data_IF_231009026625
#
_entry.id   IF_231009026625
#
_cell.length_a   1.000
_cell.length_b   1.000
_cell.length_c   1.000
_cell.angle_alpha   90.00
_cell.angle_beta   90.00
_cell.angle_gamma   90.00
#
_symmetry.space_group_name_H-M   'P 1'
#
loop_
_entity.id
_entity.type
_entity.pdbx_description
1 polymer ?
#
# COMPACT_ATOMS: atom_id res chain seq x y z
N UNK A 1 15.17 -17.89 21.89
CA UNK A 1 15.34 -17.37 20.10
C UNK A 1 14.52 -15.98 20.59
N UNK A 2 14.78 -15.14 19.34
CA UNK A 2 14.74 -13.87 19.59
C UNK A 2 13.14 -13.36 19.27
N UNK A 3 12.70 -12.35 20.21
CA UNK A 3 11.20 -12.01 19.90
C UNK A 3 11.14 -12.14 18.47
N UNK A 4 11.52 -11.58 17.48
CA UNK A 4 11.17 -11.03 16.09
C UNK A 4 11.21 -12.95 15.57
N UNK A 5 12.11 -13.19 15.76
CA UNK A 5 12.07 -14.67 14.70
C UNK A 5 10.98 -15.82 15.36
N UNK A 6 10.42 -15.46 16.98
CA UNK A 6 9.52 -16.32 17.49
C UNK A 6 8.17 -15.94 16.54
N UNK A 7 8.01 -14.35 16.70
CA UNK A 7 7.12 -13.98 16.09
C UNK A 7 6.77 -14.37 14.62
N UNK A 8 7.72 -14.12 13.93
CA UNK A 8 7.73 -14.43 12.33
C UNK A 8 7.43 -16.09 12.21
N UNK A 9 7.77 -16.68 13.06
CA UNK A 9 8.22 -18.36 12.74
C UNK A 9 6.84 -18.66 13.03
N UNK A 10 5.90 -17.97 14.10
CA UNK A 10 4.72 -18.44 14.34
C UNK A 10 3.81 -18.50 13.44
N UNK A 11 3.72 -16.60 13.04
CA UNK A 11 2.51 -15.90 11.99
C UNK A 11 2.06 -17.27 11.03
N UNK A 12 3.77 -17.58 10.41
CA UNK A 12 3.88 -18.11 8.94
C UNK A 12 3.45 -19.70 9.37
N UNK A 13 3.90 -20.20 10.53
CA UNK A 13 3.18 -21.98 10.60
C UNK A 13 1.72 -21.63 10.98
N UNK A 14 1.16 -20.46 11.34
CA UNK A 14 -0.19 -20.87 11.60
C UNK A 14 -1.13 -20.08 10.23
N UNK A 15 -0.42 -19.42 9.52
CA UNK A 15 -1.62 -19.08 8.19
C UNK A 15 -0.98 -20.29 7.27
N UNK A 16 0.31 -20.95 7.08
CA UNK A 16 0.62 -22.23 6.12
C UNK A 16 -0.18 -23.16 6.76
N UNK A 17 -0.55 -24.13 8.16
CA UNK A 17 -1.41 -24.86 8.34
C UNK A 17 -2.58 -24.88 8.14
N UNK A 18 -3.16 -23.70 8.48
CA UNK A 18 -4.80 -23.43 8.24
C UNK A 18 -5.03 -23.59 6.90
N UNK A 19 -4.55 -23.11 6.21
CA UNK A 19 -4.34 -22.96 4.42
C UNK A 19 -3.91 -25.03 3.75
N UNK A 20 -3.03 -25.92 5.06
CA UNK A 20 -2.68 -26.95 4.91
C UNK A 20 -4.24 -27.97 4.78
N UNK A 21 -4.58 -27.44 6.13
CA UNK A 21 -6.33 -28.14 6.65
C UNK A 21 -7.35 -27.89 5.58
N UNK A 22 -7.40 -26.51 4.90
CA UNK A 22 -8.56 -26.37 4.27
C UNK A 22 -8.22 -27.73 3.25
N UNK A 23 -7.23 -27.39 2.32
CA UNK A 23 -6.76 -28.13 1.30
C UNK A 23 -7.17 -29.46 1.47
N UNK A 24 -6.59 -30.35 2.58
CA UNK A 24 -6.57 -31.54 2.95
C UNK A 24 -8.38 -32.37 3.49
N UNK A 25 -8.96 -31.60 4.02
CA UNK A 25 -10.05 -31.46 4.69
C UNK A 25 -11.53 -31.10 3.66
N UNK A 26 -11.36 -30.35 2.33
CA UNK A 26 -12.17 -30.25 1.75
C UNK A 26 -12.34 -30.64 0.47
N UNK A 27 -13.46 -31.50 0.05
CA UNK A 27 -13.21 -32.24 -0.91
C UNK A 27 -13.35 -31.48 -2.45
N UNK A 28 -12.57 -31.83 -3.24
CA UNK A 28 -12.14 -31.05 -4.39
C UNK A 28 -12.82 -31.26 -5.64
N UNK A 29 -14.20 -30.78 -5.64
CA UNK A 29 -14.68 -31.30 -7.23
C UNK A 29 -14.77 -30.09 -8.10
N UNK A 30 -13.94 -29.98 -9.12
CA UNK A 30 -14.06 -28.97 -9.90
C UNK A 30 -14.36 -29.75 -11.00
N UNK A 31 -15.71 -28.44 -11.48
CA UNK A 31 -16.48 -28.89 -12.94
C UNK A 31 -15.87 -27.13 -13.87
N UNK A 32 -15.58 -27.14 -14.87
CA UNK A 32 -15.46 -26.35 -15.71
C UNK A 32 -16.56 -25.02 -15.43
N UNK A 33 -17.48 -25.31 -15.07
CA UNK A 33 -18.46 -24.03 -14.19
C UNK A 33 -18.28 -23.94 -12.86
N UNK A 34 -17.51 -24.81 -12.47
CA UNK A 34 -17.67 -24.02 -10.97
C UNK A 34 -15.87 -23.32 -11.08
N UNK A 35 -15.11 -23.51 -12.40
CA UNK A 35 -13.74 -22.51 -12.39
C UNK A 35 -14.13 -21.53 -13.24
N UNK A 36 -14.98 -21.21 -14.24
CA UNK A 36 -15.64 -20.25 -14.79
C UNK A 36 -15.58 -18.76 -14.39
N UNK A 37 -15.38 -17.79 -14.37
CA UNK A 37 -15.91 -16.33 -13.82
C UNK A 37 -16.62 -16.49 -13.61
N UNK A 38 -17.38 -15.58 -12.04
CA UNK A 38 -18.79 -15.21 -11.77
C UNK A 38 -18.90 -14.16 -12.06
N UNK A 39 -20.04 -13.84 -12.64
CA UNK A 39 -20.68 -12.28 -13.21
C UNK A 39 -21.86 -12.44 -12.82
N UNK A 40 -22.47 -12.58 -11.82
CA UNK A 40 -24.10 -12.24 -11.55
C UNK A 40 -24.68 -13.55 -11.59
N UNK A 41 -24.02 -14.76 -12.14
CA UNK A 41 -24.93 -15.83 -13.02
C UNK A 41 -24.89 -15.94 -14.47
N UNK A 42 -24.07 -14.47 -15.11
CA UNK A 42 -24.23 -14.58 -16.52
C UNK A 42 -22.81 -15.48 -16.83
N UNK A 43 -22.29 -15.19 -18.11
CA UNK A 43 -21.28 -15.25 -18.59
C UNK A 43 -20.61 -14.17 -18.54
N UNK A 44 -19.64 -14.08 -18.69
CA UNK A 44 -18.84 -12.69 -18.72
C UNK A 44 -18.63 -11.97 -20.00
N UNK A 45 -19.20 -10.92 -20.24
CA UNK A 45 -19.11 -10.46 -21.86
C UNK A 45 -17.47 -9.93 -22.42
N UNK A 46 -17.49 -9.50 -21.18
CA UNK A 46 -15.84 -8.96 -21.70
C UNK A 46 -14.47 -9.29 -20.82
N UNK A 47 -13.28 -9.20 -20.80
CA UNK A 47 -12.40 -9.64 -20.20
C UNK A 47 -12.15 -8.65 -18.65
N UNK A 48 -12.26 -9.53 -17.46
CA UNK A 48 -12.00 -8.38 -16.32
C UNK A 48 -11.19 -7.92 -16.21
N UNK A 49 -10.22 -7.00 -17.29
CA UNK A 49 -9.17 -6.50 -17.17
C UNK A 49 -8.97 -5.34 -18.29
N UNK A 50 -10.00 -4.58 -17.53
CA UNK A 50 -10.72 -3.41 -18.32
C UNK A 50 -9.68 -2.01 -18.02
N UNK A 51 -9.83 -1.01 -18.48
CA UNK A 51 -9.03 0.25 -18.91
C UNK A 51 -9.48 0.64 -17.21
N UNK A 52 -7.82 0.83 -16.38
CA UNK A 52 -8.13 1.33 -15.19
C UNK A 52 -8.46 3.00 -15.34
N UNK A 53 -9.21 3.86 -14.18
CA UNK A 53 -9.34 5.09 -14.08
C UNK A 53 -7.66 6.05 -13.79
N UNK A 54 -7.37 6.64 -14.62
CA UNK A 54 -6.04 7.13 -14.27
C UNK A 54 -5.90 8.26 -13.40
N UNK A 55 -7.24 8.27 -12.78
CA UNK A 55 -7.32 9.36 -11.19
C UNK A 55 -6.86 8.21 -10.06
N UNK A 56 -7.16 7.39 -9.76
CA UNK A 56 -6.56 6.17 -8.85
C UNK A 56 -4.36 6.02 -9.15
N UNK A 57 -4.63 6.43 -10.39
CA UNK A 57 -3.29 6.08 -10.78
C UNK A 57 -2.51 7.40 -10.25
N UNK A 58 -2.97 8.12 -10.39
CA UNK A 58 -2.22 9.77 -9.93
C UNK A 58 -2.22 9.21 -8.17
N UNK A 59 -2.84 9.29 -7.88
CA UNK A 59 -3.10 8.71 -6.28
C UNK A 59 -2.12 7.81 -5.96
N UNK A 60 -1.69 6.85 -6.60
CA UNK A 60 -0.77 5.75 -6.29
C UNK A 60 0.97 6.78 -6.25
N UNK A 61 1.19 7.16 -7.51
CA UNK A 61 1.74 8.12 -7.80
C UNK A 61 2.45 9.02 -6.58
N UNK A 62 1.48 9.94 -6.02
CA UNK A 62 1.28 10.98 -4.66
C UNK A 62 2.21 9.97 -3.81
N UNK A 63 1.33 8.68 -3.39
CA UNK A 63 1.08 7.97 -2.35
C UNK A 63 2.94 7.79 -2.36
N UNK A 64 3.75 7.26 -3.21
CA UNK A 64 4.84 6.75 -3.66
C UNK A 64 5.88 8.18 -3.06
N UNK A 65 5.79 9.33 -3.84
CA UNK A 65 6.33 10.25 -3.45
C UNK A 65 6.20 10.76 -1.85
N UNK A 66 5.06 10.36 -1.41
CA UNK A 66 4.13 11.37 -0.08
C UNK A 66 5.40 10.09 1.20
N UNK A 67 5.58 9.08 0.81
CA UNK A 67 6.07 7.57 0.97
C UNK A 67 7.71 8.12 1.13
N UNK A 68 8.44 8.56 -0.09
CA UNK A 68 9.55 8.74 -0.15
C UNK A 68 10.08 10.18 0.79
N UNK A 69 9.36 10.95 0.89
CA UNK A 69 9.25 12.11 1.44
C UNK A 69 9.28 11.98 3.30
N UNK A 70 8.35 10.99 4.12
CA UNK A 70 8.02 10.64 5.02
C UNK A 70 9.68 9.68 5.73
N UNK A 71 9.59 8.85 4.35
CA UNK A 71 11.08 7.98 4.67
C UNK A 71 12.74 9.17 4.67
N UNK A 72 12.15 10.23 4.56
CA UNK A 72 13.69 11.07 4.53
C UNK A 72 12.94 11.79 5.69
N UNK A 73 12.34 11.97 6.35
CA UNK A 73 11.83 12.53 8.04
C UNK A 73 11.87 11.82 8.96
N UNK A 74 11.83 10.24 8.68
CA UNK A 74 12.05 9.08 9.88
C UNK A 74 13.58 9.36 10.63
N UNK A 75 14.53 9.89 9.90
CA UNK A 75 15.73 9.90 10.74
C UNK A 75 15.84 10.98 11.71
N UNK A 76 14.63 12.41 11.72
CA UNK A 76 14.71 13.13 12.73
C UNK A 76 15.13 13.22 14.21
N UNK A 77 14.36 12.31 14.95
CA UNK A 77 14.75 11.97 16.21
C UNK A 77 15.72 11.44 16.23
N UNK A 78 16.79 10.90 15.98
CA UNK A 78 18.58 11.03 16.00
C UNK A 78 18.95 12.30 15.69
N UNK A 79 18.49 13.07 14.78
CA UNK A 79 19.19 13.99 13.71
C UNK A 79 19.07 15.18 15.04
N UNK A 80 18.04 15.10 16.04
CA UNK A 80 17.92 16.22 16.81
C UNK A 80 18.99 15.79 18.41
N UNK A 81 19.84 14.73 18.08
CA UNK A 81 21.02 14.61 19.18
C UNK A 81 22.28 14.99 18.34
N UNK A 82 22.68 15.72 17.31
CA UNK A 82 23.57 16.09 16.47
C UNK A 82 24.00 17.40 17.30
N UNK A 83 25.51 17.69 16.79
CA UNK A 83 26.07 18.91 17.38
C UNK A 83 25.46 20.27 17.19
N UNK A 84 25.13 20.02 15.65
CA UNK A 84 24.07 21.38 15.58
C UNK A 84 22.61 20.55 15.00
N UNK A 85 21.77 21.10 15.77
CA UNK A 85 20.32 20.25 15.53
C UNK A 85 19.49 21.65 15.10
N UNK A 86 19.90 22.63 15.70
CA UNK A 86 19.42 23.80 14.29
C UNK A 86 19.45 23.22 12.76
N UNK A 87 20.49 22.84 12.02
CA UNK A 87 20.93 22.69 10.83
C UNK A 87 19.45 21.56 10.53
N UNK A 88 19.45 20.87 11.59
CA UNK A 88 18.65 19.56 10.96
C UNK A 88 17.25 19.42 10.39
N UNK A 89 16.83 20.61 11.84
CA UNK A 89 15.39 21.78 11.78
C UNK A 89 15.14 22.61 10.98
N UNK A 90 16.42 22.92 10.27
CA UNK A 90 15.88 23.73 8.88
C UNK A 90 15.82 23.34 7.58
N UNK A 91 16.31 22.49 7.44
CA UNK A 91 16.15 21.42 6.37
C UNK A 91 14.88 20.37 6.18
N UNK A 92 14.45 19.79 8.17
CA UNK A 92 13.71 19.34 8.09
C UNK A 92 11.92 20.36 7.45
N UNK A 93 12.14 21.75 8.01
CA UNK A 93 11.47 22.68 7.95
C UNK A 93 11.56 23.18 6.53
N UNK A 94 12.01 22.92 5.87
CA UNK A 94 12.54 22.83 3.87
C UNK A 94 11.43 21.80 3.68
N UNK A 95 11.83 20.39 4.17
CA UNK A 95 11.59 19.36 3.19
C UNK A 95 9.65 19.35 3.82
N UNK A 96 9.20 19.38 4.38
CA UNK A 96 8.06 20.37 5.22
C UNK A 96 7.26 20.73 4.40
N UNK A 97 8.07 22.03 4.45
CA UNK A 97 7.25 23.17 3.62
C UNK A 97 7.18 22.70 1.57
N UNK A 98 7.87 22.58 1.37
CA UNK A 98 7.91 21.65 -0.27
C UNK A 98 7.09 20.77 -0.23
N UNK A 99 6.76 19.79 0.70
CA UNK A 99 5.87 18.76 0.93
C UNK A 99 4.25 19.22 0.56
N UNK A 100 4.28 20.29 1.47
CA UNK A 100 2.74 21.22 1.46
C UNK A 100 2.62 21.92 0.45
N UNK A 101 3.35 22.63 0.20
CA UNK A 101 3.47 23.35 -1.39
C UNK A 101 2.67 22.33 -2.94
N UNK A 102 3.64 20.91 -2.83
CA UNK A 102 3.48 19.95 -3.88
C UNK A 102 2.11 19.43 -3.40
N UNK A 103 1.62 19.32 -2.14
CA UNK A 103 0.46 18.71 -2.10
C UNK A 103 -0.55 20.04 -2.45
N UNK A 104 -0.72 21.09 -1.69
CA UNK A 104 -1.71 22.26 -2.42
C UNK A 104 -1.81 22.63 -3.46
N UNK A 105 -0.62 22.28 -4.59
CA UNK A 105 -0.72 22.43 -5.82
C UNK A 105 -1.72 21.23 -6.57
N UNK A 106 -1.42 19.79 -6.56
CA UNK A 106 -2.46 18.92 -6.55
C UNK A 106 -3.47 18.94 -6.26
N UNK A 107 -4.17 19.67 -4.88
CA UNK A 107 -5.05 19.88 -4.41
C UNK A 107 -6.46 21.04 -5.50
N UNK A 108 -5.27 21.64 -5.76
CA UNK A 108 -5.81 22.97 -6.56
C UNK A 108 -6.01 22.61 -8.15
N UNK A 109 -5.28 21.83 -8.18
CA UNK A 109 -5.74 20.75 -9.91
C UNK A 109 -6.38 19.87 -9.68
N UNK A 110 -7.40 19.53 -8.58
CA UNK A 110 -8.50 18.38 -8.64
C UNK A 110 -7.84 17.25 -8.72
N UNK A 111 -6.43 16.94 -8.19
CA UNK A 111 -5.96 15.55 -8.69
C UNK A 111 -7.06 14.55 -7.89
N UNK A 112 -7.13 14.99 -6.65
CA UNK A 112 -8.02 14.59 -5.28
C UNK A 112 -9.53 14.57 -5.87
N UNK A 113 -9.90 15.26 -6.50
CA UNK A 113 -11.49 15.67 -6.46
C UNK A 113 -12.25 13.76 -7.24
N UNK A 114 -12.81 13.54 -6.35
CA UNK A 114 -13.61 12.18 -6.98
C UNK A 114 -14.80 13.17 -7.76
N UNK A 115 -14.70 12.24 -8.84
CA UNK A 115 -15.82 12.79 -9.70
C UNK A 115 -17.06 11.57 -9.24
N UNK A 116 -18.17 11.85 -8.73
CA UNK A 116 -19.55 11.13 -9.07
C UNK A 116 -19.89 10.75 -10.63
#
# INVERSE_FOLDING_TARGET
MNMMISTMTISLAMSSTLMALNYWLTPTKSNNEKLSPYECGFDPLESARLPFSIRFFLVAILFLLFDLEIALLLPLPWAIQLPHPTHSLTCASIILFLLTLGFTYEWTQGGLEWAE
#
